data_IF_030835795673
#
_entry.id   IF_030835795673
#
_cell.length_a   1.000
_cell.length_b   1.000
_cell.length_c   1.000
_cell.angle_alpha   90.00
_cell.angle_beta   90.00
_cell.angle_gamma   90.00
#
_symmetry.space_group_name_H-M   'P 1'
#
loop_
_entity.id
_entity.type
_entity.pdbx_description
1 polymer ?
#
# COMPACT_ATOMS: atom_id res chain seq x y z
N UNK A 1 -5.40 -6.90 -1.04
CA UNK A 1 -5.97 -5.29 -1.39
C UNK A 1 -6.37 -4.82 -0.17
N UNK A 2 -6.22 -3.98 0.16
CA UNK A 2 -7.24 -2.80 0.67
C UNK A 2 -8.58 -3.05 0.15
N UNK A 3 -9.31 -2.99 0.88
CA UNK A 3 -11.14 -2.76 0.56
C UNK A 3 -11.23 -1.34 -0.02
N UNK A 4 -12.73 -1.39 0.17
CA UNK A 4 -12.84 0.20 -0.53
C UNK A 4 -13.40 0.82 0.97
N UNK A 5 -13.79 0.19 1.71
CA UNK A 5 -14.25 0.75 3.25
C UNK A 5 -13.02 0.66 4.00
N UNK A 6 -12.02 0.30 3.81
CA UNK A 6 -10.73 0.92 4.56
C UNK A 6 -10.15 1.72 3.54
N UNK A 7 -9.89 1.71 2.63
CA UNK A 7 -9.58 2.93 1.81
C UNK A 7 -10.21 4.13 2.28
N UNK A 8 -11.30 4.02 2.46
CA UNK A 8 -11.96 5.38 2.48
C UNK A 8 -11.90 6.03 3.83
N UNK A 9 -11.79 4.69 5.05
CA UNK A 9 -11.28 5.03 6.37
C UNK A 9 -9.98 5.72 6.38
N UNK A 10 -8.87 5.23 5.84
CA UNK A 10 -7.82 5.52 5.81
C UNK A 10 -7.59 7.00 4.74
N UNK A 11 -8.58 7.32 3.65
CA UNK A 11 -8.43 8.97 2.95
C UNK A 11 -9.00 9.91 4.06
N UNK A 12 -10.55 9.49 4.77
CA UNK A 12 -10.71 10.43 5.64
C UNK A 12 -9.91 10.87 6.88
N UNK A 13 -8.92 9.87 7.38
CA UNK A 13 -7.88 10.08 8.34
C UNK A 13 -6.92 11.07 7.77
N UNK A 14 -6.59 10.98 6.55
CA UNK A 14 -5.03 11.54 5.83
C UNK A 14 -6.16 13.25 5.74
N UNK A 15 -7.56 13.48 5.07
CA UNK A 15 -8.18 14.51 5.07
C UNK A 15 -7.79 15.33 5.69
N UNK A 16 -8.43 14.38 7.42
CA UNK A 16 -8.55 15.48 8.59
C UNK A 16 -7.16 15.89 9.36
N UNK A 17 -5.43 15.14 8.64
CA UNK A 17 -4.96 15.79 9.11
C UNK A 17 -4.48 17.57 8.98
N UNK A 18 -3.77 17.43 10.56
CA UNK A 18 -3.23 19.07 10.85
C UNK A 18 -2.05 19.65 9.82
N UNK A 19 -1.17 18.72 9.96
CA UNK A 19 -0.36 18.34 9.44
C UNK A 19 -0.20 17.99 8.13
N UNK A 20 -0.56 19.18 6.93
CA UNK A 20 -0.45 18.74 5.30
C UNK A 20 0.43 17.77 4.52
N UNK A 21 1.67 18.01 5.01
CA UNK A 21 2.97 17.78 4.84
C UNK A 21 3.15 16.03 4.85
N UNK A 22 2.69 15.77 6.32
CA UNK A 22 2.59 14.29 6.12
C UNK A 22 1.57 13.84 5.70
N UNK A 23 0.55 14.65 5.74
CA UNK A 23 -0.65 13.65 5.15
C UNK A 23 -0.23 13.28 3.77
N UNK A 24 0.39 14.07 2.91
CA UNK A 24 0.71 14.25 1.21
C UNK A 24 1.93 13.01 1.05
N UNK A 25 2.59 12.94 2.25
CA UNK A 25 4.15 11.63 2.07
C UNK A 25 3.31 10.61 2.39
N UNK A 26 2.47 10.63 3.44
CA UNK A 26 1.81 8.79 3.67
C UNK A 26 0.90 8.88 2.54
N UNK A 27 0.05 9.61 1.95
CA UNK A 27 -0.68 9.64 0.77
C UNK A 27 0.13 8.48 -0.28
N UNK A 28 1.17 9.25 -0.44
CA UNK A 28 1.93 9.08 -1.36
C UNK A 28 2.84 7.41 -1.49
N UNK A 29 3.21 7.42 -0.33
CA UNK A 29 3.49 5.97 0.09
C UNK A 29 2.88 5.14 0.06
N UNK A 30 1.61 5.37 0.72
CA UNK A 30 0.01 4.27 0.60
C UNK A 30 0.06 4.03 -0.93
N UNK A 31 0.08 5.16 -2.07
CA UNK A 31 0.00 5.08 -2.92
C UNK A 31 0.89 3.73 -3.99
N UNK A 32 2.36 4.34 -3.40
CA UNK A 32 3.49 3.71 -4.27
C UNK A 32 3.57 1.96 -3.76
N UNK A 33 2.97 1.70 -2.37
CA UNK A 33 3.07 0.52 -2.17
C UNK A 33 1.97 -0.04 -2.74
N UNK A 34 0.66 0.08 -2.78
CA UNK A 34 -0.38 -0.16 -3.40
C UNK A 34 -0.24 -0.48 -4.84
N UNK A 35 0.36 0.43 -5.43
CA UNK A 35 0.51 0.13 -7.38
C UNK A 35 1.96 -1.04 -7.10
N UNK A 36 3.03 -1.16 -6.69
CA UNK A 36 3.63 -2.09 -6.36
C UNK A 36 3.35 -3.69 -6.27
N UNK A 37 2.40 -3.67 -5.11
CA UNK A 37 1.58 -4.87 -4.99
C UNK A 37 0.13 -4.95 -5.81
N UNK A 38 -0.35 -4.30 -6.33
CA UNK A 38 -1.48 -4.41 -7.87
C UNK A 38 -0.01 -5.23 -8.95
N UNK A 39 1.08 -4.24 -9.15
CA UNK A 39 1.35 -4.84 -10.45
C UNK A 39 2.12 -6.21 -10.17
N UNK A 40 2.75 -6.67 -9.03
CA UNK A 40 2.94 -8.30 -8.84
C UNK A 40 1.60 -9.11 -8.71
N UNK A 41 0.24 -8.90 -8.35
CA UNK A 41 -0.57 -9.40 -8.12
C UNK A 41 -1.18 -9.67 -9.60
N UNK A 42 -0.80 -8.86 -10.42
CA UNK A 42 -1.38 -9.33 -12.14
C UNK A 42 0.05 -9.81 -12.65
N UNK A 43 0.84 -10.07 -12.10
CA UNK A 43 2.07 -10.86 -12.89
C UNK A 43 1.87 -10.47 -14.33
N UNK A 44 2.67 -9.63 -14.41
CA UNK A 44 2.85 -9.07 -15.93
C UNK A 44 4.47 -9.50 -16.27
N UNK A 45 5.42 -10.20 -15.62
CA UNK A 45 6.24 -11.13 -15.48
C UNK A 45 6.15 -12.81 -15.80
N UNK A 46 6.73 -13.18 -16.59
CA UNK A 46 6.34 -14.61 -17.17
C UNK A 46 7.86 -15.49 -16.73
N UNK A 47 9.15 -14.40 -16.35
CA UNK A 47 9.83 -14.67 -16.69
C UNK A 47 10.59 -14.84 -15.06
N UNK A 48 9.65 -14.69 -14.26
CA UNK A 48 9.79 -14.62 -12.82
C UNK A 48 9.20 -16.25 -12.22
N UNK A 49 10.51 -17.18 -11.38
CA UNK A 49 10.12 -17.96 -10.73
C UNK A 49 9.07 -18.10 -9.86
N UNK A 50 7.81 -18.80 -9.66
CA UNK A 50 6.86 -18.94 -8.72
C UNK A 50 7.31 -18.56 -7.59
N UNK A 51 8.25 -19.03 -7.05
CA UNK A 51 8.75 -19.01 -5.46
C UNK A 51 9.22 -17.55 -5.23
N UNK A 52 10.13 -16.89 -6.20
CA UNK A 52 10.68 -15.62 -6.45
C UNK A 52 9.24 -14.52 -6.43
N UNK A 53 8.39 -15.01 -6.68
CA UNK A 53 6.99 -13.83 -7.44
C UNK A 53 6.21 -14.31 -6.08
N UNK A 54 5.78 -15.47 -5.26
CA UNK A 54 5.38 -15.22 -4.08
C UNK A 54 6.40 -14.43 -3.27
N UNK A 55 7.31 -14.30 -2.92
CA UNK A 55 8.69 -13.56 -2.22
C UNK A 55 8.45 -12.50 -2.37
N UNK A 56 8.08 -11.81 -3.31
CA UNK A 56 8.06 -9.91 -3.73
C UNK A 56 6.47 -10.17 -3.64
N UNK A 57 5.15 -10.76 -4.12
CA UNK A 57 4.32 -10.64 -3.62
C UNK A 57 3.98 -10.41 -1.87
N UNK A 58 4.67 -11.08 -1.26
CA UNK A 58 4.68 -11.37 0.45
C UNK A 58 5.52 -9.76 0.59
N UNK A 59 6.25 -9.46 0.28
CA UNK A 59 7.11 -8.17 1.15
C UNK A 59 6.51 -7.25 0.61
N UNK A 60 5.92 -7.22 -0.47
CA UNK A 60 5.14 -5.84 -1.07
C UNK A 60 3.41 -5.75 -0.56
N UNK A 61 3.14 -6.79 0.08
CA UNK A 61 2.07 -7.05 1.06
C UNK A 61 2.30 -6.59 2.02
N UNK A 62 3.39 -7.14 2.50
CA UNK A 62 3.69 -6.78 4.29
C UNK A 62 4.12 -4.65 4.66
N UNK A 63 4.44 -4.18 3.01
CA UNK A 63 5.03 -2.92 2.88
C UNK A 63 3.66 -1.99 2.96
N UNK A 64 2.70 -2.46 2.27
CA UNK A 64 1.70 -1.97 2.36
C UNK A 64 0.65 -2.14 4.09
N UNK A 65 0.93 -2.90 4.47
CA UNK A 65 0.37 -3.17 5.69
C UNK A 65 0.87 -2.76 6.90
N UNK A 66 2.41 -1.99 6.58
CA UNK A 66 3.02 -1.30 7.41
C UNK A 66 2.44 0.04 7.68
N UNK A 67 2.60 0.33 5.78
CA UNK A 67 2.04 1.79 5.33
C UNK A 67 0.65 2.40 6.37
N UNK A 68 -0.36 1.33 6.02
CA UNK A 68 -1.69 1.09 6.56
C UNK A 68 -1.76 1.13 8.31
N UNK A 69 -0.81 0.95 8.76
CA UNK A 69 -0.70 0.79 10.32
C UNK A 69 -0.06 1.59 10.84
N UNK A 70 0.91 2.51 10.01
CA UNK A 70 0.99 3.82 10.19
C UNK A 70 -0.04 4.99 10.27
N UNK A 71 -0.73 4.64 8.93
CA UNK A 71 -2.06 5.88 8.84
C UNK A 71 -3.04 6.11 9.74
N UNK A 72 -3.23 4.42 10.50
CA UNK A 72 -4.23 4.07 11.13
C UNK A 72 -3.79 4.52 12.82
N UNK A 73 -2.71 4.90 13.14
CA UNK A 73 -1.98 4.77 14.25
C UNK A 73 -2.04 6.76 14.65
N UNK A 74 -2.09 7.11 13.66
CA UNK A 74 -2.09 9.25 13.69
C UNK A 74 -4.25 9.12 14.31
#
# INVERSE_FOLDING_TARGET
MLDNIELESLMSKLENLEDEQLAVELLRELNNATSHYGKLLMNQNEDLPHEHWKDECDKAKKNVDEVVLRIKNL
#
